data_IF_645360611188
#
_entry.id   IF_645360611188
#
_cell.length_a   1.000
_cell.length_b   1.000
_cell.length_c   1.000
_cell.angle_alpha   90.00
_cell.angle_beta   90.00
_cell.angle_gamma   90.00
#
_symmetry.space_group_name_H-M   'P 1'
#
loop_
_entity.id
_entity.type
_entity.pdbx_description
1 polymer ?
#
# COMPACT_ATOMS: atom_id res chain seq x y z
N UNK A 1 14.37 -23.35 -2.78
CA UNK A 1 13.38 -22.19 -3.77
C UNK A 1 13.40 -21.35 -2.48
N UNK A 2 14.10 -20.02 -2.64
CA UNK A 2 13.70 -19.45 -1.75
C UNK A 2 12.34 -18.37 -2.42
N UNK A 3 11.01 -18.19 -1.18
CA UNK A 3 10.02 -18.03 -1.24
C UNK A 3 9.48 -16.32 -0.87
N UNK A 4 8.87 -15.67 -2.06
CA UNK A 4 8.00 -14.44 -1.37
C UNK A 4 6.93 -14.45 -1.44
N UNK A 5 6.80 -13.07 -0.32
CA UNK A 5 4.93 -13.07 -0.38
C UNK A 5 4.84 -11.38 -0.90
N UNK A 6 4.28 -11.19 -2.02
CA UNK A 6 3.58 -9.63 -2.24
C UNK A 6 2.25 -9.52 -1.17
N UNK A 7 2.46 -8.50 -0.63
CA UNK A 7 1.24 -8.22 0.38
C UNK A 7 1.06 -6.75 0.05
N UNK A 8 -0.88 -6.66 -0.19
CA UNK A 8 -1.27 -5.64 -0.67
C UNK A 8 -2.22 -5.00 0.24
N UNK A 9 -1.77 -4.15 1.05
CA UNK A 9 -2.91 -3.37 2.06
C UNK A 9 -3.67 -2.10 1.56
N UNK A 10 -5.08 -2.18 1.63
CA UNK A 10 -5.57 -1.04 0.95
C UNK A 10 -7.04 -0.69 1.73
N UNK A 11 -6.82 -0.97 3.20
CA UNK A 11 -8.27 -0.71 4.02
C UNK A 11 -8.13 1.04 4.72
N UNK A 12 -8.62 1.66 5.62
CA UNK A 12 -8.95 2.66 5.58
C UNK A 12 -8.51 3.98 4.95
N UNK A 13 -6.99 4.85 5.20
CA UNK A 13 -6.49 5.57 4.17
C UNK A 13 -5.22 5.14 3.59
N UNK A 14 -4.84 4.30 3.86
CA UNK A 14 -3.32 3.86 3.93
C UNK A 14 -3.24 2.83 2.40
N UNK A 15 -2.84 3.10 0.97
CA UNK A 15 -2.45 1.78 0.22
C UNK A 15 -1.03 1.64 0.56
N UNK A 16 -0.74 0.05 0.13
CA UNK A 16 0.59 -0.21 0.69
C UNK A 16 1.23 -1.37 0.10
N UNK A 17 2.16 -1.66 -0.54
CA UNK A 17 3.08 -2.64 -1.19
C UNK A 17 3.97 -3.18 0.09
N UNK A 18 4.25 -4.28 0.29
CA UNK A 18 5.35 -4.88 0.99
C UNK A 18 5.84 -6.29 0.21
N UNK A 19 7.06 -6.83 0.19
CA UNK A 19 7.39 -7.74 -0.12
C UNK A 19 8.50 -8.06 0.53
N UNK A 20 7.95 -9.70 1.32
CA UNK A 20 8.76 -10.55 2.38
C UNK A 20 9.38 -11.64 1.96
N UNK A 21 10.19 -11.94 2.03
CA UNK A 21 11.00 -13.66 2.12
C UNK A 21 10.56 -14.41 2.97
N UNK A 22 10.29 -15.64 2.77
CA UNK A 22 9.83 -16.84 3.35
C UNK A 22 10.49 -16.81 4.94
N UNK A 23 11.82 -16.47 4.55
CA UNK A 23 12.75 -15.98 5.63
C UNK A 23 12.37 -15.26 6.92
N UNK A 24 11.13 -14.42 6.47
CA UNK A 24 10.93 -13.31 6.95
C UNK A 24 12.06 -12.18 7.34
N UNK A 25 12.78 -11.76 5.96
CA UNK A 25 13.05 -10.37 5.62
C UNK A 25 12.38 -9.95 4.27
N UNK A 26 12.52 -8.59 5.11
CA UNK A 26 11.26 -7.53 4.63
C UNK A 26 12.29 -6.84 3.04
N UNK A 27 11.74 -6.97 1.41
CA UNK A 27 12.62 -6.25 0.21
C UNK A 27 11.95 -5.09 0.19
N UNK A 28 10.60 -4.98 0.74
CA UNK A 28 10.08 -3.47 0.23
C UNK A 28 9.01 -3.16 1.65
N UNK A 29 8.84 -1.92 1.52
CA UNK A 29 7.55 -1.70 2.11
C UNK A 29 6.95 0.04 1.86
N UNK A 30 6.27 0.24 0.91
CA UNK A 30 6.40 1.13 -0.05
C UNK A 30 4.47 1.91 0.48
N UNK A 31 4.62 2.69 1.25
CA UNK A 31 3.24 3.52 1.78
C UNK A 31 2.81 4.45 0.97
N UNK A 32 1.82 5.10 0.83
CA UNK A 32 0.76 6.21 0.32
C UNK A 32 -0.29 6.32 0.96
N UNK A 33 -0.39 7.25 1.69
CA UNK A 33 -1.33 7.52 2.71
C UNK A 33 -2.30 8.87 2.40
N UNK A 34 -3.72 8.59 2.03
CA UNK A 34 -4.63 9.14 1.65
C UNK A 34 -4.60 10.51 3.04
N UNK A 35 -4.27 11.79 2.58
CA UNK A 35 -4.50 12.85 3.89
C UNK A 35 -5.54 13.64 3.30
N UNK A 36 -6.69 13.74 4.11
CA UNK A 36 -7.82 14.71 3.88
C UNK A 36 -7.13 16.10 4.21
N UNK A 37 -7.52 17.18 3.25
CA UNK A 37 -7.74 18.35 3.64
C UNK A 37 -8.23 18.71 4.83
N UNK A 38 -9.65 18.34 5.36
CA UNK A 38 -10.28 18.82 6.50
C UNK A 38 -10.84 17.86 6.80
N UNK A 39 -10.88 17.51 8.10
CA UNK A 39 -12.12 16.44 8.55
C UNK A 39 -11.39 15.25 8.94
N UNK A 40 -12.31 13.76 9.08
CA UNK A 40 -12.13 12.47 9.07
C UNK A 40 -11.73 11.84 7.37
N UNK A 41 -11.65 10.50 7.43
CA UNK A 41 -11.18 9.76 6.15
C UNK A 41 -12.86 9.37 5.86
N UNK A 42 -13.06 10.43 4.12
CA UNK A 42 -14.19 9.81 3.23
C UNK A 42 -13.89 8.18 2.65
N UNK A 43 -15.09 7.63 3.01
CA UNK A 43 -14.14 6.49 2.06
C UNK A 43 -14.20 6.39 0.84
N UNK A 44 -15.20 7.12 -0.13
CA UNK A 44 -15.11 7.11 -1.45
C UNK A 44 -13.74 7.53 -1.84
N UNK A 45 -13.34 8.76 -1.04
CA UNK A 45 -11.66 9.72 -1.40
C UNK A 45 -10.75 8.63 -1.56
N UNK A 46 -10.99 7.79 -0.35
CA UNK A 46 -9.77 6.92 0.10
C UNK A 46 -9.76 5.43 -0.99
N UNK A 47 -10.89 5.38 -1.30
CA UNK A 47 -10.71 4.31 -1.90
C UNK A 47 -10.21 4.91 -3.86
N UNK A 48 -10.56 6.13 -3.82
CA UNK A 48 -10.10 6.68 -5.35
C UNK A 48 -8.37 6.75 -5.52
N UNK A 49 -8.17 7.18 -4.32
CA UNK A 49 -6.71 7.53 -4.06
C UNK A 49 -6.30 6.30 -4.14
N UNK A 50 -6.41 5.45 -3.55
CA UNK A 50 -5.72 3.78 -3.39
C UNK A 50 -5.74 3.67 -5.28
N UNK A 51 -6.98 3.88 -6.13
CA UNK A 51 -6.68 3.51 -7.65
C UNK A 51 -5.77 4.00 -8.00
N UNK A 52 -5.26 5.76 -7.99
CA UNK A 52 -4.87 6.34 -8.25
C UNK A 52 -3.40 6.19 -8.22
N UNK A 53 -2.83 5.67 -6.80
CA UNK A 53 -1.48 5.65 -6.61
C UNK A 53 -1.06 3.79 -6.36
N UNK A 54 -2.04 2.99 -6.77
CA UNK A 54 -1.99 1.25 -6.79
C UNK A 54 -0.77 1.17 -7.60
N UNK A 55 -0.74 1.68 -8.99
CA UNK A 55 0.62 1.39 -10.14
C UNK A 55 1.99 1.51 -9.41
N UNK A 56 2.17 2.96 -9.20
CA UNK A 56 3.16 3.41 -8.96
C UNK A 56 3.72 3.17 -7.17
N UNK A 57 2.97 2.80 -6.32
CA UNK A 57 3.35 2.28 -4.86
C UNK A 57 3.99 0.73 -5.10
N UNK A 58 3.41 0.03 -6.29
CA UNK A 58 3.64 -1.95 -7.10
C UNK A 58 5.18 -1.39 -7.67
N UNK A 59 4.95 -0.61 -8.26
CA UNK A 59 6.54 -0.28 -9.55
C UNK A 59 8.02 -0.21 -8.65
N UNK A 60 7.46 1.12 -7.37
CA UNK A 60 8.43 1.25 -5.91
C UNK A 60 8.61 0.01 -5.49
N UNK A 61 8.04 -0.70 -5.60
CA UNK A 61 8.01 -1.98 -4.40
C UNK A 61 8.98 -3.19 -5.18
#
# INVERSE_FOLDING_TARGET
MDGYCLGIESTADDFSVGIVTFKGEILANVISAYMPPEGGIHPREAARHHAEVANKVLEEA
#
